data_IF_551756017767
#
_entry.id   IF_551756017767
#
_cell.length_a   1.000
_cell.length_b   1.000
_cell.length_c   1.000
_cell.angle_alpha   90.00
_cell.angle_beta   90.00
_cell.angle_gamma   90.00
#
_symmetry.space_group_name_H-M   'P 1'
#
loop_
_entity.id
_entity.type
_entity.pdbx_description
1 polymer ?
#
# COMPACT_ATOMS: atom_id res chain seq x y z
N UNK A 1 -27.45 -17.31 -16.15
CA UNK A 1 -26.24 -17.19 -17.16
C UNK A 1 -24.92 -17.85 -15.61
N UNK A 2 -24.53 -18.61 -16.16
CA UNK A 2 -23.33 -19.79 -15.00
C UNK A 2 -22.24 -18.61 -15.32
N UNK A 3 -21.96 -17.67 -14.44
CA UNK A 3 -20.72 -16.94 -14.15
C UNK A 3 -19.53 -18.42 -13.57
N UNK A 4 -19.27 -19.17 -14.79
CA UNK A 4 -17.87 -19.54 -14.19
C UNK A 4 -16.66 -18.67 -13.88
N UNK A 5 -16.18 -18.98 -12.61
CA UNK A 5 -15.24 -18.12 -12.60
C UNK A 5 -14.27 -18.49 -13.36
N UNK A 6 -13.37 -17.78 -13.79
CA UNK A 6 -12.36 -18.12 -14.77
C UNK A 6 -11.21 -19.14 -14.05
N UNK A 7 -10.94 -19.79 -14.55
CA UNK A 7 -9.89 -20.71 -14.21
C UNK A 7 -8.38 -20.32 -13.88
N UNK A 8 -7.93 -19.00 -14.03
CA UNK A 8 -6.86 -18.22 -13.37
C UNK A 8 -7.31 -17.60 -11.85
N UNK A 9 -8.90 -17.39 -11.53
CA UNK A 9 -9.30 -17.23 -9.89
C UNK A 9 -8.90 -18.76 -9.36
N UNK A 10 -9.18 -19.50 -9.90
CA UNK A 10 -9.08 -21.12 -9.12
C UNK A 10 -7.69 -21.19 -8.79
N UNK A 11 -6.53 -20.67 -9.83
CA UNK A 11 -5.26 -21.66 -9.88
C UNK A 11 -4.52 -20.31 -8.88
N UNK A 12 -4.76 -18.89 -8.68
CA UNK A 12 -4.67 -17.89 -7.55
C UNK A 12 -5.26 -18.37 -6.27
N UNK A 13 -6.05 -19.12 -5.90
CA UNK A 13 -7.55 -19.31 -4.65
C UNK A 13 -6.44 -20.68 -3.99
N UNK A 14 -5.50 -21.36 -5.07
CA UNK A 14 -4.38 -21.96 -4.21
C UNK A 14 -2.97 -21.37 -3.02
N UNK A 15 -2.93 -20.01 -3.74
CA UNK A 15 -1.93 -19.48 -3.14
C UNK A 15 -2.24 -18.76 -2.07
N UNK A 16 -2.25 -19.43 -1.20
CA UNK A 16 -2.30 -18.57 0.23
C UNK A 16 -3.77 -19.07 1.06
N UNK A 17 -3.76 -20.39 1.39
CA UNK A 17 -5.10 -20.48 1.96
C UNK A 17 -4.14 -20.58 3.39
N UNK A 18 -4.64 -19.84 4.26
CA UNK A 18 -4.55 -20.25 5.91
C UNK A 18 -4.48 -22.07 6.20
N UNK A 19 -3.63 -22.28 6.38
CA UNK A 19 -2.99 -23.47 6.48
C UNK A 19 -3.22 -23.30 8.44
N UNK A 20 -4.22 -24.49 8.86
CA UNK A 20 -3.96 -24.52 10.47
C UNK A 20 -2.61 -24.53 10.76
N UNK A 21 -1.65 -24.68 11.49
CA UNK A 21 -0.25 -24.54 11.77
C UNK A 21 -0.25 -26.10 12.47
N UNK A 22 0.61 -26.53 11.01
CA UNK A 22 1.03 -28.04 11.79
C UNK A 22 2.08 -27.74 12.91
N UNK A 23 2.53 -28.94 13.80
CA UNK A 23 3.26 -29.07 14.51
C UNK A 23 4.74 -28.82 14.01
N UNK A 24 5.17 -27.70 14.28
CA UNK A 24 6.55 -26.91 13.94
C UNK A 24 6.65 -26.21 13.11
N UNK A 25 5.01 -24.93 12.64
CA UNK A 25 4.94 -23.80 12.25
C UNK A 25 5.45 -23.17 13.87
N UNK A 26 5.51 -22.34 12.99
CA UNK A 26 5.87 -20.69 14.31
C UNK A 26 6.93 -20.17 13.61
N UNK A 27 7.31 -18.54 14.05
CA UNK A 27 7.57 -17.81 14.02
C UNK A 27 9.20 -18.37 13.68
N UNK A 28 9.73 -18.06 12.26
CA UNK A 28 11.15 -18.74 12.11
C UNK A 28 12.47 -17.27 12.52
N UNK A 29 12.82 -17.85 13.21
CA UNK A 29 14.26 -16.84 13.74
C UNK A 29 14.86 -16.90 12.67
N UNK A 30 15.34 -15.73 12.25
CA UNK A 30 16.33 -15.07 10.79
C UNK A 30 17.34 -14.73 11.14
N UNK A 31 17.56 -14.13 12.55
CA UNK A 31 18.67 -13.26 13.33
C UNK A 31 18.57 -13.56 14.50
N UNK A 32 19.53 -13.32 15.25
CA UNK A 32 19.53 -13.49 16.90
C UNK A 32 20.69 -12.48 16.79
N UNK A 33 20.35 -10.76 17.57
CA UNK A 33 22.14 -10.09 17.94
C UNK A 33 22.83 -10.51 19.01
N UNK A 34 23.88 -11.05 18.60
CA UNK A 34 24.64 -10.69 19.73
C UNK A 34 24.98 -10.40 20.99
N UNK A 35 24.96 -10.98 22.26
CA UNK A 35 25.08 -10.23 23.48
C UNK A 35 23.47 -10.22 24.12
N UNK A 36 22.42 -10.47 23.33
CA UNK A 36 20.73 -10.31 23.42
C UNK A 36 20.54 -11.59 24.19
N UNK A 37 19.33 -11.43 25.46
CA UNK A 37 18.56 -12.26 25.70
C UNK A 37 18.67 -13.30 25.04
N UNK A 38 17.91 -13.56 24.02
CA UNK A 38 17.65 -14.51 23.08
C UNK A 38 18.70 -15.73 22.69
N UNK A 39 20.16 -14.93 22.55
CA UNK A 39 21.41 -15.17 22.39
C UNK A 39 21.70 -15.80 23.23
N UNK A 40 21.89 -15.40 24.67
CA UNK A 40 22.27 -15.93 26.40
C UNK A 40 21.52 -17.66 26.04
N UNK A 41 20.54 -17.80 25.76
CA UNK A 41 19.66 -19.14 26.17
C UNK A 41 20.07 -19.90 25.09
N UNK A 42 20.80 -19.61 23.87
CA UNK A 42 20.97 -20.67 22.34
C UNK A 42 19.86 -20.57 21.90
N UNK A 43 19.23 -19.66 21.63
CA UNK A 43 18.42 -19.17 20.31
C UNK A 43 19.35 -19.39 19.26
N UNK A 44 19.05 -19.71 17.94
CA UNK A 44 19.88 -19.62 16.67
C UNK A 44 19.02 -19.35 15.75
N UNK A 45 19.14 -18.39 14.09
CA UNK A 45 18.83 -18.23 12.93
C UNK A 45 18.52 -20.02 12.55
N UNK A 46 17.38 -20.07 12.30
CA UNK A 46 16.75 -21.57 11.78
C UNK A 46 16.05 -22.14 12.19
N UNK A 47 15.61 -22.14 14.12
CA UNK A 47 14.74 -22.28 14.63
C UNK A 47 13.35 -21.60 15.18
N UNK A 48 13.00 -22.27 15.04
CA UNK A 48 11.30 -21.49 15.61
C UNK A 48 10.59 -21.00 16.88
N UNK A 49 9.85 -19.82 17.02
CA UNK A 49 9.20 -19.88 18.13
C UNK A 49 7.87 -20.09 17.99
N UNK A 50 7.18 -21.38 18.65
CA UNK A 50 6.19 -21.59 18.50
C UNK A 50 4.94 -21.39 19.64
N UNK A 51 4.92 -20.96 20.51
CA UNK A 51 4.43 -19.85 21.47
C UNK A 51 4.97 -18.93 22.44
N UNK A 52 4.23 -17.96 23.18
CA UNK A 52 4.74 -17.04 23.59
C UNK A 52 3.83 -16.86 24.66
N UNK A 53 4.33 -17.13 25.93
CA UNK A 53 3.55 -16.65 27.52
C UNK A 53 2.49 -17.82 27.16
N UNK A 54 2.21 -19.12 26.46
CA UNK A 54 1.88 -20.43 26.29
C UNK A 54 0.47 -19.62 25.17
N UNK A 55 0.40 -19.08 24.61
CA UNK A 55 -0.30 -18.47 23.23
C UNK A 55 0.58 -18.77 22.22
N UNK A 56 0.00 -19.50 20.83
CA UNK A 56 0.38 -19.66 19.74
C UNK A 56 1.01 -18.53 19.05
N UNK A 57 2.39 -18.33 18.54
CA UNK A 57 3.10 -17.59 17.89
C UNK A 57 2.56 -17.41 16.72
N UNK A 58 1.43 -16.49 15.82
CA UNK A 58 1.00 -16.82 14.27
C UNK A 58 1.49 -15.15 13.81
N UNK A 59 1.63 -14.14 14.50
CA UNK A 59 2.15 -12.79 13.73
C UNK A 59 3.03 -12.55 15.22
N UNK A 60 3.54 -11.21 14.00
CA UNK A 60 3.80 -9.99 15.10
C UNK A 60 3.10 -9.49 16.25
N UNK A 61 1.82 -9.61 15.89
CA UNK A 61 0.79 -8.45 16.95
C UNK A 61 0.83 -9.49 18.51
N UNK A 62 0.82 -10.69 18.06
CA UNK A 62 0.97 -11.45 19.38
C UNK A 62 2.24 -11.46 19.88
N UNK A 63 3.41 -11.31 19.25
CA UNK A 63 4.77 -11.13 19.74
C UNK A 63 4.63 -10.28 20.64
N UNK A 64 4.40 -8.80 20.27
CA UNK A 64 4.03 -7.00 20.25
C UNK A 64 3.67 -7.31 21.72
N UNK A 65 2.43 -8.16 21.84
CA UNK A 65 1.50 -7.92 22.57
C UNK A 65 2.12 -8.84 24.16
N UNK A 66 2.58 -10.11 23.64
CA UNK A 66 2.96 -10.79 24.77
C UNK A 66 4.23 -10.91 25.40
N UNK A 67 5.38 -10.51 24.20
CA UNK A 67 6.44 -10.11 24.84
C UNK A 67 6.75 -8.59 25.31
N UNK A 68 5.51 -7.88 25.68
CA UNK A 68 6.22 -6.56 26.22
C UNK A 68 6.57 -6.44 27.96
N UNK A 69 6.46 -7.17 28.83
CA UNK A 69 6.97 -7.35 29.77
C UNK A 69 8.59 -7.90 29.61
N UNK A 70 9.45 -7.61 31.44
CA UNK A 70 10.73 -8.06 30.94
C UNK A 70 11.19 -9.69 31.25
N UNK A 71 9.91 -10.08 31.29
CA UNK A 71 10.60 -12.05 31.29
C UNK A 71 9.21 -12.47 30.34
N UNK A 72 9.60 -13.44 29.70
CA UNK A 72 8.97 -14.45 28.56
C UNK A 72 8.87 -15.89 29.12
N UNK A 73 7.99 -16.49 28.26
CA UNK A 73 8.16 -18.07 28.23
C UNK A 73 7.81 -18.02 26.74
N UNK A 74 8.87 -18.86 26.30
CA UNK A 74 8.87 -19.44 24.80
C UNK A 74 8.82 -20.70 25.06
N UNK A 75 8.19 -21.80 23.82
CA UNK A 75 8.61 -22.77 23.14
C UNK A 75 9.45 -22.81 21.76
N UNK A 76 10.51 -23.35 21.95
CA UNK A 76 11.73 -23.06 20.65
C UNK A 76 11.79 -24.40 20.37
N UNK A 77 11.48 -24.42 18.87
CA UNK A 77 11.77 -25.57 17.76
C UNK A 77 13.34 -25.62 17.63
N UNK A 78 13.85 -26.93 17.56
CA UNK A 78 14.72 -26.82 16.82
C UNK A 78 14.83 -28.04 15.90
N UNK A 79 14.81 -27.57 14.19
CA UNK A 79 14.87 -28.60 13.09
C UNK A 79 15.71 -29.37 12.92
N UNK A 80 16.91 -28.94 13.75
CA UNK A 80 17.97 -29.87 13.48
C UNK A 80 17.79 -31.32 13.99
N UNK A 81 17.25 -31.05 15.78
CA UNK A 81 16.87 -32.80 16.13
C UNK A 81 15.49 -33.03 16.24
N UNK A 82 14.69 -31.89 15.78
CA UNK A 82 12.84 -31.95 15.73
C UNK A 82 12.52 -32.55 17.33
N UNK A 83 13.47 -31.15 18.60
CA UNK A 83 13.19 -31.08 19.72
C UNK A 83 12.55 -29.61 20.18
N UNK A 84 11.43 -30.03 20.75
CA UNK A 84 10.79 -28.31 21.58
C UNK A 84 11.76 -28.21 23.05
N UNK A 85 11.29 -27.01 23.17
CA UNK A 85 12.70 -26.57 24.23
C UNK A 85 11.87 -25.80 25.13
N UNK A 86 11.45 -25.84 26.10
CA UNK A 86 10.68 -24.32 26.69
C UNK A 86 12.20 -23.58 27.34
N UNK A 87 11.85 -22.37 26.93
CA UNK A 87 12.67 -21.22 27.52
C UNK A 87 12.15 -20.21 27.86
N UNK A 88 12.99 -19.77 29.08
CA UNK A 88 12.85 -18.22 30.21
C UNK A 88 13.99 -17.20 29.61
N UNK A 89 13.17 -16.30 29.04
CA UNK A 89 13.65 -15.13 28.30
C UNK A 89 13.57 -13.61 29.43
N UNK A 90 14.53 -13.15 30.07
CA UNK A 90 14.28 -12.32 31.20
C UNK A 90 15.63 -11.18 30.27
N UNK A 91 14.59 -9.90 29.97
CA UNK A 91 15.78 -8.21 29.97
C UNK A 91 15.72 -7.40 31.23
N UNK A 92 16.38 -6.57 31.03
CA UNK A 92 16.04 -5.17 31.26
C UNK A 92 14.82 -4.15 30.74
N UNK A 93 14.55 -3.65 31.79
CA UNK A 93 13.24 -2.96 30.95
C UNK A 93 13.95 -1.90 30.09
N UNK A 94 13.52 -1.67 28.92
CA UNK A 94 13.46 -1.68 27.58
C UNK A 94 14.80 -1.83 26.56
N UNK A 95 15.41 -3.15 27.44
CA UNK A 95 16.09 -4.05 26.08
C UNK A 95 15.29 -5.18 25.17
N UNK A 96 16.21 -4.64 23.99
CA UNK A 96 15.51 -5.70 22.93
C UNK A 96 16.01 -6.80 23.11
N UNK A 97 14.40 -7.88 23.27
CA UNK A 97 15.00 -9.64 23.21
C UNK A 97 16.17 -10.26 21.84
N UNK A 98 16.37 -9.44 21.01
CA UNK A 98 17.56 -9.51 20.07
C UNK A 98 17.35 -10.87 19.14
N UNK A 99 15.33 -11.17 18.96
CA UNK A 99 14.96 -11.56 17.97
C UNK A 99 14.37 -11.02 16.81
N UNK A 100 15.22 -11.75 15.16
CA UNK A 100 14.50 -11.06 14.59
C UNK A 100 13.95 -12.25 13.49
N UNK A 101 12.70 -11.93 13.41
CA UNK A 101 11.47 -13.01 12.53
C UNK A 101 11.52 -13.14 11.07
N UNK A 102 11.66 -14.02 10.53
CA UNK A 102 10.92 -14.12 8.93
C UNK A 102 9.85 -13.76 8.61
N UNK A 103 9.59 -11.96 8.45
CA UNK A 103 8.71 -11.59 7.99
C UNK A 103 7.40 -11.46 9.26
N UNK A 104 6.32 -10.83 9.09
CA UNK A 104 5.31 -10.36 10.33
C UNK A 104 4.10 -11.32 10.20
N UNK A 105 4.11 -12.14 9.85
CA UNK A 105 3.00 -13.28 9.51
C UNK A 105 3.79 -14.84 9.43
N UNK A 106 3.16 -15.53 10.38
CA UNK A 106 4.09 -16.83 10.88
C UNK A 106 3.05 -18.25 10.28
N UNK A 107 1.76 -17.69 10.52
CA UNK A 107 0.68 -18.94 10.64
C UNK A 107 0.48 -18.85 9.31
N UNK A 108 0.83 -18.17 8.00
CA UNK A 108 0.41 -17.95 6.30
C UNK A 108 -0.77 -16.72 6.39
N UNK A 109 -0.53 -15.94 5.21
CA UNK A 109 -1.02 -15.03 5.09
C UNK A 109 -2.65 -15.05 4.25
N UNK A 110 -3.59 -14.18 5.47
CA UNK A 110 -5.33 -14.47 4.65
C UNK A 110 -5.45 -13.70 3.32
N UNK A 111 -5.81 -14.41 2.61
CA UNK A 111 -5.77 -13.71 0.59
C UNK A 111 -7.51 -13.20 1.37
N UNK A 112 -7.55 -12.59 -0.12
CA UNK A 112 -9.31 -11.87 -0.13
C UNK A 112 -10.02 -12.64 -0.81
N UNK A 113 -11.25 -12.70 -0.43
CA UNK A 113 -12.67 -13.81 -1.06
C UNK A 113 -13.53 -12.68 -2.09
N UNK A 114 -13.06 -11.76 -1.95
CA UNK A 114 -13.65 -11.02 -3.08
C UNK A 114 -13.82 -10.92 -4.32
N UNK A 115 -14.63 -10.48 -5.33
CA UNK A 115 -14.57 -10.10 -6.66
C UNK A 115 -15.13 -8.88 -7.33
N UNK A 116 -13.94 -8.01 -6.56
CA UNK A 116 -14.10 -6.59 -7.00
C UNK A 116 -14.01 -6.80 -8.44
N UNK A 117 -14.84 -6.00 -9.32
CA UNK A 117 -14.88 -5.46 -10.60
C UNK A 117 -13.66 -4.50 -10.88
N UNK A 118 -13.33 -3.90 -9.87
CA UNK A 118 -11.55 -3.17 -9.87
C UNK A 118 -10.55 -3.76 -9.56
N UNK A 119 -10.41 -4.91 -8.75
CA UNK A 119 -9.53 -5.68 -8.34
C UNK A 119 -8.28 -5.57 -9.31
N UNK A 120 -6.75 -4.72 -8.83
CA UNK A 120 -6.05 -4.52 -9.50
C UNK A 120 -5.43 -6.04 -10.36
N UNK A 121 -5.08 -6.82 -9.39
CA UNK A 121 -4.63 -8.08 -9.90
C UNK A 121 -5.67 -9.18 -11.44
N UNK A 122 -6.44 -8.59 -11.29
CA UNK A 122 -7.42 -9.00 -13.19
C UNK A 122 -7.02 -7.95 -13.68
N UNK A 123 -6.04 -6.98 -13.61
CA UNK A 123 -5.89 -6.37 -14.30
C UNK A 123 -4.60 -6.55 -15.49
N UNK A 124 -3.96 -7.33 -14.50
CA UNK A 124 -2.97 -7.42 -14.70
C UNK A 124 -2.25 -8.37 -16.04
N UNK A 125 -0.85 -8.35 -16.66
CA UNK A 125 -0.52 -9.11 -17.95
C UNK A 125 -0.96 -10.62 -17.25
N UNK A 126 -1.15 -11.58 -17.94
CA UNK A 126 -1.06 -13.15 -17.45
C UNK A 126 0.59 -13.39 -17.92
N UNK A 127 1.16 -14.36 -16.48
CA UNK A 127 2.00 -14.87 -16.92
C UNK A 127 3.53 -14.37 -16.31
N UNK A 128 3.24 -13.59 -14.90
CA UNK A 128 4.09 -12.76 -14.73
C UNK A 128 4.72 -13.37 -13.06
N UNK A 129 5.36 -12.98 -12.47
CA UNK A 129 5.85 -13.30 -11.15
C UNK A 129 5.05 -13.70 -10.08
N UNK A 130 4.40 -15.18 -9.97
CA UNK A 130 3.57 -14.96 -8.93
C UNK A 130 3.12 -14.29 -7.84
N UNK A 131 4.29 -13.33 -7.33
CA UNK A 131 4.27 -12.27 -6.49
C UNK A 131 3.57 -11.07 -6.46
N UNK A 132 2.79 -11.24 -8.24
CA UNK A 132 2.39 -9.96 -8.74
C UNK A 132 0.72 -10.61 -8.93
N UNK A 133 0.58 -11.28 -8.02
CA UNK A 133 -1.45 -12.13 -8.40
C UNK A 133 -1.26 -12.23 -6.40
N UNK A 134 -0.54 -11.77 -5.60
CA UNK A 134 -1.25 -11.99 -4.07
C UNK A 134 -2.24 -11.31 -3.95
N UNK A 135 -3.49 -11.61 -3.59
CA UNK A 135 -4.37 -11.69 -3.32
C UNK A 135 -4.72 -10.93 -1.72
N UNK A 136 -3.79 -10.33 -0.60
CA UNK A 136 -3.85 -10.05 0.63
C UNK A 136 -4.99 -9.38 0.63
N UNK A 137 -5.91 -9.70 1.86
CA UNK A 137 -6.76 -8.87 2.77
C UNK A 137 -6.67 -9.25 4.09
N UNK A 138 -5.71 -9.82 4.77
CA UNK A 138 -4.81 -9.87 6.43
C UNK A 138 -5.01 -8.82 7.15
N UNK A 139 -6.03 -8.58 7.67
CA UNK A 139 -6.36 -7.74 8.82
C UNK A 139 -5.13 -6.80 9.72
N UNK A 140 -3.74 -8.33 10.14
CA UNK A 140 -2.09 -8.29 10.78
C UNK A 140 -1.72 -7.14 10.17
N UNK A 141 -1.87 -7.49 8.68
CA UNK A 141 -0.91 -6.52 7.62
C UNK A 141 -1.29 -5.65 7.51
N UNK A 142 -3.22 -4.86 7.70
CA UNK A 142 -3.28 -3.55 7.83
C UNK A 142 -2.77 -3.32 9.33
N UNK A 143 -3.02 -3.51 10.36
CA UNK A 143 -2.38 -2.95 11.66
C UNK A 143 -0.70 -2.66 11.20
N UNK A 144 -0.21 -3.81 10.95
CA UNK A 144 1.55 -3.45 10.48
C UNK A 144 2.04 -3.14 9.67
N UNK A 145 1.38 -2.77 8.87
CA UNK A 145 2.14 -2.57 7.32
C UNK A 145 1.00 -1.28 6.67
N UNK A 146 0.18 -0.81 7.03
CA UNK A 146 -0.73 -0.12 6.63
C UNK A 146 -1.86 -0.34 5.57
N UNK A 147 -2.07 -1.75 5.17
CA UNK A 147 -2.22 -2.42 3.79
C UNK A 147 -3.64 -2.38 4.31
N UNK A 148 -4.64 -1.97 3.31
CA UNK A 148 -6.12 -1.46 3.04
C UNK A 148 -6.34 -2.67 3.17
N UNK A 149 -7.45 -3.31 4.20
CA UNK A 149 -8.49 -4.51 4.21
C UNK A 149 -9.97 -4.60 3.51
N UNK A 150 -10.94 -5.20 3.39
CA UNK A 150 -11.96 -5.44 3.29
C UNK A 150 -12.94 -6.04 3.96
N UNK A 151 -12.39 -6.07 5.51
CA UNK A 151 -12.77 -6.88 6.23
C UNK A 151 -14.14 -8.14 6.05
N UNK A 152 -14.06 -8.28 5.06
CA UNK A 152 -15.24 -9.39 4.21
C UNK A 152 -14.60 -10.74 4.93
N UNK A 153 -13.59 -11.35 5.31
CA UNK A 153 -13.36 -12.48 5.48
C UNK A 153 -12.38 -12.72 6.84
N UNK A 154 -13.04 -11.78 8.04
CA UNK A 154 -12.93 -12.02 9.24
C UNK A 154 -13.91 -12.75 9.73
N UNK A 155 -13.44 -13.54 10.88
CA UNK A 155 -14.42 -14.20 11.80
C UNK A 155 -14.33 -13.72 13.15
N UNK A 156 -16.03 -14.00 13.65
CA UNK A 156 -15.96 -13.24 15.13
C UNK A 156 -14.95 -12.79 15.51
N UNK A 157 -14.22 -14.20 16.22
CA UNK A 157 -12.65 -14.00 16.87
C UNK A 157 -11.59 -12.93 16.35
N UNK A 158 -11.55 -13.00 14.83
CA UNK A 158 -10.81 -11.87 14.24
C UNK A 158 -10.76 -10.72 14.79
N UNK A 159 -12.48 -10.16 15.00
CA UNK A 159 -12.97 -8.99 15.51
C UNK A 159 -12.66 -8.74 16.94
N UNK A 160 -12.65 -9.84 17.58
CA UNK A 160 -12.65 -9.84 18.84
C UNK A 160 -11.26 -9.34 19.14
N UNK A 161 -9.84 -9.91 18.71
CA UNK A 161 -8.44 -10.18 18.50
C UNK A 161 -8.23 -8.31 18.07
N UNK A 162 -8.94 -8.03 16.92
CA UNK A 162 -8.99 -6.61 16.69
C UNK A 162 -9.13 -5.45 18.11
N UNK A 163 -9.88 -5.85 18.37
CA UNK A 163 -11.02 -5.10 19.23
C UNK A 163 -10.22 -5.14 20.77
N UNK A 164 -9.94 -6.61 21.45
CA UNK A 164 -9.15 -6.36 22.42
C UNK A 164 -7.11 -6.24 22.52
N UNK A 165 -7.24 -6.12 21.29
CA UNK A 165 -5.46 -5.72 21.16
C UNK A 165 -5.82 -4.14 20.55
N UNK A 166 -6.65 -3.44 20.31
CA UNK A 166 -6.77 -2.38 20.09
C UNK A 166 -5.80 -2.06 19.06
N UNK A 167 -6.42 -2.78 17.92
CA UNK A 167 -5.20 -2.74 16.62
C UNK A 167 -5.94 -1.53 16.21
N UNK A 168 -5.69 -0.15 15.92
CA UNK A 168 -5.80 0.91 15.54
C UNK A 168 -4.00 1.79 15.60
N UNK A 169 -4.35 2.86 14.34
CA UNK A 169 -5.55 2.98 12.91
C UNK A 169 -5.50 1.26 11.75
N UNK A 170 -6.52 0.81 11.60
CA UNK A 170 -6.78 -0.18 10.80
C UNK A 170 -7.27 0.91 9.26
N UNK A 171 -6.50 0.42 8.19
CA UNK A 171 -6.56 0.70 6.87
C UNK A 171 -7.82 0.08 6.54
N UNK A 172 -9.03 0.14 5.47
CA UNK A 172 -9.88 0.05 5.38
C UNK A 172 -10.57 0.19 4.13
N UNK A 173 -10.86 -0.55 3.14
CA UNK A 173 -11.31 -0.31 1.71
C UNK A 173 -12.77 -0.31 1.52
N UNK A 174 -13.30 0.76 2.15
CA UNK A 174 -15.14 0.72 2.01
C UNK A 174 -15.91 0.75 0.82
N UNK A 175 -15.24 1.85 -0.51
CA UNK A 175 -15.88 1.92 -1.38
C UNK A 175 -17.41 2.69 -2.32
N UNK A 176 -18.17 1.68 -0.84
CA UNK A 176 -19.55 2.66 -1.35
C UNK A 176 -20.31 2.26 -0.05
N UNK A 177 -21.29 2.74 0.43
CA UNK A 177 -21.99 2.06 1.53
C UNK A 177 -23.65 1.82 1.43
N UNK A 178 -24.20 1.98 -0.10
CA UNK A 178 -25.15 1.15 -0.17
C UNK A 178 -25.21 -0.35 -0.62
N UNK A 179 -25.78 -1.34 -0.51
CA UNK A 179 -25.44 -2.98 0.10
C UNK A 179 -25.53 -3.34 -2.06
N UNK A 180 -26.92 -2.67 -2.18
CA UNK A 180 -26.70 -3.15 -3.26
C UNK A 180 -25.32 -2.91 -4.43
N UNK A 181 -24.52 -1.48 -4.15
CA UNK A 181 -23.96 -1.16 -4.57
C UNK A 181 -22.37 -2.05 -4.13
N UNK A 182 -22.10 -2.23 -3.44
CA UNK A 182 -21.19 -2.83 -2.92
C UNK A 182 -21.06 -4.16 -3.31
N UNK A 183 -22.24 -5.10 -2.91
CA UNK A 183 -22.72 -6.57 -3.47
C UNK A 183 -22.21 -5.73 -5.59
N UNK A 184 -22.55 -5.57 -5.86
CA UNK A 184 -22.24 -5.34 -7.44
C UNK A 184 -20.41 -5.34 -7.65
N UNK A 185 -20.28 -3.86 -6.87
CA UNK A 185 -18.39 -3.45 -6.80
C UNK A 185 -18.11 -4.72 -6.44
N UNK A 186 -18.02 -5.43 -4.91
CA UNK A 186 -16.90 -6.21 -4.57
C UNK A 186 -17.65 -7.92 -4.41
N UNK A 187 -19.11 -8.24 -4.58
CA UNK A 187 -19.58 -9.23 -4.91
C UNK A 187 -20.08 -9.74 -3.32
N UNK A 188 -20.59 -10.74 -2.85
CA UNK A 188 -21.91 -11.50 -2.45
C UNK A 188 -20.93 -11.00 -0.56
N UNK A 189 -20.21 -11.20 0.17
CA UNK A 189 -19.76 -11.19 1.10
C UNK A 189 -19.17 -9.36 1.31
N UNK A 190 -19.90 -8.18 0.94
CA UNK A 190 -19.46 -7.36 1.07
C UNK A 190 -20.28 -6.44 1.90
N UNK A 191 -21.44 -6.96 2.41
CA UNK A 191 -22.37 -6.71 4.07
C UNK A 191 -21.47 -6.79 4.84
N UNK A 192 -20.77 -8.15 4.79
CA UNK A 192 -19.58 -8.75 6.03
C UNK A 192 -19.10 -7.07 6.55
N UNK A 193 -18.43 -6.94 5.45
CA UNK A 193 -17.15 -5.89 5.68
C UNK A 193 -17.67 -4.47 6.53
N UNK A 194 -19.33 -4.06 5.86
CA UNK A 194 -19.60 -3.12 6.70
C UNK A 194 -20.11 -3.35 8.22
N UNK A 195 -20.61 -4.59 7.94
CA UNK A 195 -21.06 -5.27 9.66
C UNK A 195 -19.83 -5.23 10.73
N UNK A 196 -18.62 -5.17 10.27
CA UNK A 196 -17.47 -5.24 10.66
C UNK A 196 -16.95 -4.42 11.03
N UNK A 197 -17.04 -3.10 9.89
CA UNK A 197 -16.26 -1.63 9.69
C UNK A 197 -17.15 -1.28 11.56
N UNK A 198 -18.32 -1.22 11.47
CA UNK A 198 -19.53 -0.29 12.48
C UNK A 198 -19.01 -0.85 13.09
N UNK A 199 -18.91 -2.36 13.79
CA UNK A 199 -18.47 -3.06 15.06
C UNK A 199 -17.29 -2.42 15.90
N UNK A 200 -16.25 -2.35 15.37
CA UNK A 200 -15.26 -2.13 15.20
C UNK A 200 -14.58 -0.40 15.46
N UNK A 201 -15.41 0.42 14.60
CA UNK A 201 -15.70 1.77 14.91
C UNK A 201 -16.05 2.12 16.33
N UNK A 202 -17.50 1.37 16.60
CA UNK A 202 -18.24 1.86 18.07
C UNK A 202 -17.75 1.07 18.81
N UNK A 203 -16.53 0.13 18.95
CA UNK A 203 -15.34 -0.10 20.05
C UNK A 203 -14.23 0.76 19.79
N UNK A 204 -14.24 2.14 19.42
CA UNK A 204 -13.06 3.23 19.39
C UNK A 204 -11.66 2.76 18.25
N UNK A 205 -11.67 1.64 17.14
CA UNK A 205 -10.73 1.89 16.25
C UNK A 205 -11.04 3.06 15.62
N UNK A 206 -9.64 3.54 15.31
CA UNK A 206 -9.43 4.25 14.39
C UNK A 206 -9.28 3.95 13.00
N UNK A 207 -9.45 3.94 11.88
CA UNK A 207 -9.81 3.79 10.48
C UNK A 207 -9.30 5.11 9.57
N UNK A 208 -8.12 4.64 8.63
CA UNK A 208 -8.06 4.78 7.29
C UNK A 208 -8.82 4.58 6.33
N UNK A 209 -9.81 4.88 5.89
CA UNK A 209 -10.56 4.94 4.76
C UNK A 209 -9.60 4.46 3.23
N UNK A 210 -10.38 3.77 2.60
CA UNK A 210 -10.16 4.28 1.09
C UNK A 210 -11.11 4.43 0.16
N UNK A 211 -11.74 4.74 -0.96
CA UNK A 211 -12.31 4.40 -1.57
C UNK A 211 -11.90 4.84 -2.92
N UNK A 212 -12.13 3.40 -3.46
CA UNK A 212 -11.80 3.00 -5.40
C UNK A 212 -12.42 4.16 -5.98
N UNK A 213 -12.52 4.78 -6.75
CA UNK A 213 -13.73 5.62 -7.70
C UNK A 213 -13.82 4.51 -8.97
N UNK A 214 -15.14 4.28 -8.88
CA UNK A 214 -15.59 3.80 -10.14
C UNK A 214 -16.39 3.99 -11.10
N UNK A 215 -16.12 4.85 -12.41
CA UNK A 215 -16.98 5.10 -13.26
C UNK A 215 -18.40 4.47 -13.53
N UNK A 216 -19.39 5.43 -12.96
CA UNK A 216 -20.95 5.17 -13.59
C UNK A 216 -21.13 3.58 -12.49
N UNK A 217 -20.34 3.22 -11.46
CA UNK A 217 -20.81 2.80 -10.49
C UNK A 217 -20.63 3.07 -8.61
N UNK A 218 -20.09 3.69 -8.61
CA UNK A 218 -19.76 4.49 -6.82
C UNK A 218 -19.25 5.54 -6.35
N UNK A 219 -19.50 6.76 -8.08
CA UNK A 219 -19.44 8.00 -8.20
C UNK A 219 -21.26 8.71 -8.09
N UNK A 220 -21.20 10.32 -8.53
CA UNK A 220 -22.11 10.84 -8.48
C UNK A 220 -22.95 11.01 -6.76
N UNK A 221 -24.03 10.53 -6.82
CA UNK A 221 -24.84 10.45 -5.53
C UNK A 221 -24.39 9.21 -4.75
N UNK A 222 -23.68 8.13 -4.95
CA UNK A 222 -23.40 7.24 -3.85
C UNK A 222 -22.10 7.58 -3.31
N UNK A 223 -20.94 8.43 -4.37
CA UNK A 223 -20.18 8.71 -3.36
C UNK A 223 -20.54 10.15 -2.75
N UNK A 224 -21.50 10.59 -2.83
CA UNK A 224 -21.94 11.67 -1.77
C UNK A 224 -22.76 10.81 -0.75
N UNK A 225 -23.25 10.36 -0.34
CA UNK A 225 -23.35 9.17 0.15
C UNK A 225 -22.42 8.54 1.73
N UNK A 226 -21.78 8.06 0.50
CA UNK A 226 -20.69 7.46 1.04
C UNK A 226 -19.29 8.40 2.11
N UNK A 227 -19.11 9.71 1.63
CA UNK A 227 -18.75 11.01 2.02
C UNK A 227 -19.71 10.98 3.36
N UNK A 228 -21.01 11.38 3.37
CA UNK A 228 -21.95 11.69 4.29
C UNK A 228 -21.36 10.18 5.78
N UNK A 229 -21.63 9.30 5.16
CA UNK A 229 -21.26 8.32 6.20
C UNK A 229 -19.62 8.97 6.99
N UNK A 230 -18.96 8.91 6.15
CA UNK A 230 -17.49 9.10 6.76
C UNK A 230 -17.48 9.87 7.55
N UNK A 231 -18.32 11.21 7.37
CA UNK A 231 -18.47 12.47 8.01
C UNK A 231 -19.31 12.22 9.43
N UNK A 232 -20.62 11.51 9.26
CA UNK A 232 -20.84 11.32 10.46
C UNK A 232 -19.82 10.11 11.61
N UNK A 233 -19.16 9.24 11.17
CA UNK A 233 -18.25 8.51 11.96
C UNK A 233 -17.03 8.99 12.02
N UNK A 234 -16.44 9.81 13.12
CA UNK A 234 -15.48 10.56 13.67
C UNK A 234 -14.40 9.41 13.72
N UNK A 235 -14.75 8.38 13.86
CA UNK A 235 -13.31 7.11 14.40
C UNK A 235 -12.82 7.07 12.80
N UNK A 236 -13.41 7.37 11.34
CA UNK A 236 -12.90 7.77 10.28
C UNK A 236 -11.92 9.25 10.32
N UNK A 237 -10.75 8.91 10.35
CA UNK A 237 -9.53 10.10 11.10
C UNK A 237 -8.82 10.73 9.07
N UNK A 238 -8.98 9.67 8.40
CA UNK A 238 -8.51 9.92 6.95
C UNK A 238 -9.45 9.08 6.15
N UNK A 239 -10.05 9.57 4.67
CA UNK A 239 -10.30 8.85 4.03
C UNK A 239 -9.31 9.06 2.60
N UNK A 240 -9.12 8.15 1.69
CA UNK A 240 -8.42 8.37 0.60
C UNK A 240 -9.35 8.31 -0.91
N UNK A 241 -9.38 8.88 -1.89
CA UNK A 241 -10.30 8.64 -2.59
C UNK A 241 -9.36 8.88 -3.55
N UNK A 242 -9.17 7.30 -4.29
CA UNK A 242 -8.62 7.01 -5.35
C UNK A 242 -8.96 6.93 -6.96
N UNK A 243 -8.74 6.96 -8.10
CA UNK A 243 -9.38 6.92 -9.02
C UNK A 243 -9.00 5.39 -9.65
N UNK A 244 -9.88 4.52 -10.43
CA UNK A 244 -10.13 3.20 -10.90
C UNK A 244 -9.09 3.31 -11.85
N UNK A 245 -7.86 2.29 -11.33
CA UNK A 245 -6.93 1.35 -11.92
C UNK A 245 -7.18 1.04 -13.38
N UNK A 246 -6.84 1.47 -13.93
CA UNK A 246 -7.28 1.03 -16.12
C UNK A 246 -6.30 0.97 -16.57
N UNK A 247 -5.98 -0.89 -17.11
CA UNK A 247 -5.51 -1.61 -17.78
C UNK A 247 -6.11 -1.60 -19.28
N UNK A 248 -5.45 -2.40 -20.53
CA UNK A 248 -5.71 -2.89 -21.52
C UNK A 248 -6.74 -4.92 -21.01
N UNK A 249 -5.94 -4.61 -20.07
CA UNK A 249 -6.20 -6.53 -19.56
C UNK A 249 -8.01 -6.37 -19.02
N UNK A 250 -8.13 -5.63 -18.39
CA UNK A 250 -9.66 -5.37 -18.47
C UNK A 250 -10.83 -5.06 -19.06
N UNK A 251 -11.92 -5.33 -19.21
CA UNK A 251 -13.22 -4.77 -20.56
C UNK A 251 -14.13 -4.67 -19.37
N UNK A 252 -14.01 -4.78 -17.93
CA UNK A 252 -15.50 -4.19 -17.76
C UNK A 252 -15.60 -2.60 -17.68
N UNK A 253 -14.57 -1.58 -17.98
CA UNK A 253 -14.57 -0.10 -17.46
C UNK A 253 -14.22 0.27 -19.47
N UNK A 254 -15.17 1.20 -19.86
CA UNK A 254 -14.72 2.12 -21.34
C UNK A 254 -13.46 3.06 -20.98
N UNK A 255 -13.71 3.74 -19.82
CA UNK A 255 -13.05 4.99 -19.82
C UNK A 255 -12.41 5.37 -18.35
N UNK A 256 -11.74 5.88 -18.11
CA UNK A 256 -10.99 6.59 -16.37
C UNK A 256 -11.36 7.88 -16.29
N UNK A 257 -10.84 8.79 -15.19
CA UNK A 257 -11.06 9.91 -15.09
C UNK A 257 -9.80 10.53 -15.98
N UNK A 258 -8.75 10.13 -15.82
CA UNK A 258 -8.00 10.70 -17.13
C UNK A 258 -8.19 10.87 -18.69
N UNK A 259 -9.41 10.10 -18.97
CA UNK A 259 -9.89 10.42 -19.93
C UNK A 259 -10.98 11.53 -20.28
N UNK A 260 -11.09 12.25 -18.96
CA UNK A 260 -12.86 13.06 -18.75
C UNK A 260 -12.22 14.05 -17.64
N UNK A 261 -11.24 14.85 -17.90
CA UNK A 261 -10.58 16.01 -17.10
C UNK A 261 -11.86 16.99 -16.51
N UNK A 262 -13.13 16.81 -16.92
CA UNK A 262 -14.25 17.70 -16.21
C UNK A 262 -14.50 16.78 -15.42
N UNK A 263 -14.87 15.62 -15.23
CA UNK A 263 -15.21 14.77 -13.87
C UNK A 263 -14.65 14.59 -13.00
N UNK A 264 -13.21 15.04 -13.55
CA UNK A 264 -11.56 14.74 -12.33
C UNK A 264 -11.98 16.38 -11.43
N UNK A 265 -12.40 17.17 -12.48
CA UNK A 265 -13.03 18.66 -11.52
C UNK A 265 -14.42 18.51 -10.98
N UNK A 266 -15.04 17.83 -11.68
CA UNK A 266 -16.58 18.06 -11.04
C UNK A 266 -16.28 17.03 -9.40
N UNK A 267 -15.38 16.45 -9.66
CA UNK A 267 -15.52 15.14 -8.70
C UNK A 267 -14.58 15.99 -7.52
N UNK A 268 -13.25 16.63 -7.71
CA UNK A 268 -12.81 17.71 -6.60
C UNK A 268 -13.86 18.80 -6.12
N UNK A 269 -14.58 19.15 -6.44
CA UNK A 269 -15.06 20.06 -6.36
C UNK A 269 -16.71 19.49 -5.20
N UNK A 270 -17.28 18.58 -5.88
CA UNK A 270 -17.88 17.87 -4.78
C UNK A 270 -17.36 17.36 -3.30
N UNK A 271 -16.09 17.63 -3.35
CA UNK A 271 -15.34 16.51 -2.08
C UNK A 271 -15.07 18.29 -1.48
N UNK A 272 -14.99 19.30 -1.69
CA UNK A 272 -14.65 20.49 -1.29
C UNK A 272 -15.65 21.23 0.28
N UNK A 273 -17.09 20.39 -0.41
CA UNK A 273 -17.90 21.10 0.82
C UNK A 273 -17.38 19.95 1.90
N UNK A 274 -17.38 18.58 1.74
CA UNK A 274 -16.96 17.61 2.75
C UNK A 274 -15.53 18.12 3.79
N UNK A 275 -14.22 18.22 2.83
CA UNK A 275 -12.81 19.07 3.16
C UNK A 275 -12.78 20.20 4.10
N UNK A 276 -13.65 21.29 3.57
CA UNK A 276 -14.00 22.06 4.60
C UNK A 276 -14.67 21.95 6.15
N UNK A 277 -15.94 21.05 6.43
CA UNK A 277 -16.29 21.22 6.77
C UNK A 277 -16.06 20.00 8.53
N UNK A 278 -15.15 18.81 7.68
CA UNK A 278 -13.93 18.44 8.49
C UNK A 278 -12.98 19.18 8.90
N UNK A 279 -12.70 20.02 8.12
CA UNK A 279 -11.66 21.08 8.88
C UNK A 279 -11.80 21.84 9.75
N UNK A 280 -13.66 22.46 9.93
CA UNK A 280 -14.20 23.40 11.17
C UNK A 280 -14.19 22.43 11.91
N UNK A 281 -14.74 21.62 11.79
CA UNK A 281 -15.38 20.50 13.15
C UNK A 281 -14.09 19.90 13.73
N UNK A 282 -12.93 18.87 13.08
CA UNK A 282 -11.74 18.47 13.53
C UNK A 282 -10.34 18.94 13.62
N UNK A 283 -10.68 19.90 12.79
CA UNK A 283 -9.29 20.40 12.65
C UNK A 283 -8.04 19.64 11.79
N UNK A 284 -8.65 18.79 10.89
CA UNK A 284 -8.37 18.13 9.90
C UNK A 284 -8.60 18.02 8.39
N UNK A 285 -8.12 17.85 7.56
CA UNK A 285 -8.34 17.55 6.31
C UNK A 285 -8.55 15.94 6.10
N UNK A 286 -9.92 15.33 6.71
CA UNK A 286 -10.19 13.93 6.94
C UNK A 286 -10.30 13.73 5.21
N UNK A 287 -10.56 14.10 4.25
CA UNK A 287 -11.22 13.91 2.49
C UNK A 287 -10.18 14.26 2.42
N UNK A 288 -9.46 13.26 1.17
CA UNK A 288 -8.03 13.62 0.38
C UNK A 288 -8.20 12.79 -1.09
N UNK A 289 -7.76 13.86 -1.83
CA UNK A 289 -7.66 12.63 -3.01
C UNK A 289 -6.42 12.63 -3.75
N UNK A 290 -6.42 11.50 -4.70
CA UNK A 290 -4.94 11.02 -5.09
C UNK A 290 -4.23 12.39 -5.62
N UNK A 291 -3.06 11.97 -5.81
CA UNK A 291 -2.15 12.97 -7.03
C UNK A 291 -3.10 13.32 -8.10
N UNK A 292 -3.15 11.81 -8.60
CA UNK A 292 -3.72 11.77 -10.28
C UNK A 292 -4.82 12.43 -10.30
N UNK A 293 -5.93 12.61 -9.22
CA UNK A 293 -7.02 13.07 -9.58
C UNK A 293 -6.72 14.85 -9.93
N UNK A 294 -5.72 15.60 -8.87
CA UNK A 294 -5.15 16.63 -9.66
C UNK A 294 -4.97 16.78 -10.76
N UNK A 295 -3.55 16.12 -11.30
CA UNK A 295 -3.18 15.70 -12.41
C UNK A 295 -4.13 15.94 -13.92
N UNK A 296 -5.16 14.98 -13.61
CA UNK A 296 -6.14 14.09 -14.60
C UNK A 296 -7.10 16.33 -14.88
N UNK A 297 -7.56 16.62 -13.10
CA UNK A 297 -8.14 18.06 -13.65
C UNK A 297 -7.20 18.77 -14.09
N UNK A 298 -5.31 19.08 -14.06
CA UNK A 298 -5.01 19.86 -14.46
C UNK A 298 -4.58 20.82 -13.51
N UNK A 299 -5.09 20.92 -12.02
CA UNK A 299 -5.39 21.50 -10.80
C UNK A 299 -4.03 21.46 -10.17
N UNK A 300 -3.18 22.06 -9.59
CA UNK A 300 -1.76 21.87 -8.60
C UNK A 300 -2.39 21.00 -7.18
N UNK A 301 -1.93 20.20 -6.83
CA UNK A 301 -2.24 19.62 -5.51
C UNK A 301 -2.21 20.46 -4.48
N UNK A 302 -2.87 20.55 -3.27
CA UNK A 302 -3.22 21.27 -1.96
C UNK A 302 -1.55 21.55 -1.51
N UNK A 303 -1.44 22.62 -0.83
CA UNK A 303 -0.02 22.85 0.37
C UNK A 303 -0.12 21.68 1.05
N UNK A 304 1.41 21.48 1.49
CA UNK A 304 1.53 20.65 2.71
C UNK A 304 0.72 20.12 3.99
N UNK A 305 -0.05 21.48 4.47
CA UNK A 305 -0.56 21.66 5.49
C UNK A 305 -2.02 20.37 5.94
N UNK A 306 -2.32 21.01 4.40
CA UNK A 306 -3.63 20.09 3.61
C UNK A 306 -3.36 18.61 4.16
N UNK A 307 -2.49 17.97 4.12
CA UNK A 307 -2.17 16.67 4.41
C UNK A 307 -2.16 16.15 5.26
N UNK A 308 -1.98 16.63 6.63
CA UNK A 308 -1.80 16.55 8.15
C UNK A 308 -0.92 15.38 8.28
N UNK A 309 0.17 15.30 7.66
CA UNK A 309 1.51 14.76 7.89
C UNK A 309 1.17 12.95 7.06
N UNK A 310 0.49 13.31 6.08
CA UNK A 310 0.09 12.87 4.72
C UNK A 310 0.06 11.21 5.63
N UNK A 311 -1.15 10.80 6.07
CA UNK A 311 -1.61 9.49 6.42
C UNK A 311 -1.35 8.21 5.58
N UNK A 312 -2.22 8.84 3.97
CA UNK A 312 -1.87 7.80 2.98
C UNK A 312 -1.09 8.13 2.09
N UNK A 313 0.18 8.24 2.13
CA UNK A 313 0.97 8.94 1.48
C UNK A 313 1.04 7.80 0.17
N UNK A 314 1.39 6.26 0.67
CA UNK A 314 1.46 5.28 -0.22
C UNK A 314 0.09 4.68 -1.01
N UNK A 315 -1.17 5.73 -1.14
CA UNK A 315 -1.87 5.78 -1.62
C UNK A 315 -2.21 6.82 -2.87
N UNK A 316 -0.72 7.18 -2.86
CA UNK A 316 -0.45 8.72 -3.74
C UNK A 316 -1.19 9.46 -3.64
N UNK A 317 -1.61 9.56 -2.34
CA UNK A 317 -2.15 10.91 -1.75
C UNK A 317 -0.59 11.62 -1.32
N UNK A 318 -0.56 13.05 -1.76
CA UNK A 318 0.48 14.15 -1.54
C UNK A 318 1.78 13.88 -1.90
N UNK A 319 1.97 12.83 -2.72
CA UNK A 319 3.54 12.40 -2.98
C UNK A 319 4.08 13.68 -3.81
N UNK A 320 3.24 14.25 -5.06
CA UNK A 320 3.65 15.21 -5.43
C UNK A 320 4.24 16.59 -5.06
N UNK A 321 3.57 16.91 -3.91
CA UNK A 321 3.42 17.79 -3.06
C UNK A 321 4.59 17.79 -2.40
N UNK A 322 5.11 16.43 -1.26
CA UNK A 322 6.10 16.10 -0.88
C UNK A 322 7.27 16.16 -1.47
N UNK A 323 7.26 15.66 -3.41
CA UNK A 323 8.27 15.86 -3.91
C UNK A 323 9.06 17.38 -3.97
N UNK A 324 8.18 17.95 -4.44
CA UNK A 324 8.31 19.53 -4.99
C UNK A 324 9.13 20.03 -3.66
N UNK A 325 8.45 20.07 -2.54
CA UNK A 325 8.83 20.42 -1.21
C UNK A 325 10.32 20.20 -1.00
N UNK A 326 10.79 18.78 -1.30
CA UNK A 326 11.89 18.53 -0.92
C UNK A 326 12.58 19.28 -1.88
N UNK A 327 12.55 18.97 -3.21
CA UNK A 327 12.99 19.46 -4.26
C UNK A 327 13.33 20.75 -4.04
N UNK A 328 12.19 21.84 -3.64
CA UNK A 328 12.88 23.13 -3.61
C UNK A 328 13.88 23.55 -1.91
N UNK A 329 13.85 22.62 -1.27
CA UNK A 329 14.66 22.61 0.00
C UNK A 329 15.88 22.12 -0.53
N UNK A 330 16.45 21.10 -1.07
CA UNK A 330 17.23 20.93 -1.94
C UNK A 330 17.80 22.07 -2.58
N UNK A 331 16.96 23.34 -3.85
CA UNK A 331 17.38 23.81 -4.41
C UNK A 331 17.73 25.08 -3.15
N UNK A 332 17.25 25.29 -2.80
CA UNK A 332 17.58 26.23 -1.41
C UNK A 332 18.98 25.91 -0.91
N UNK A 333 19.42 24.91 0.17
CA UNK A 333 19.90 24.78 1.28
C UNK A 333 21.20 24.19 0.57
N UNK A 334 20.89 23.37 -0.80
CA UNK A 334 22.46 22.43 -1.32
C UNK A 334 22.85 22.94 -2.42
N UNK A 335 22.70 24.13 -2.96
CA UNK A 335 23.03 24.81 -4.71
C UNK A 335 24.00 24.52 -4.82
N UNK A 336 25.08 24.76 -3.43
CA UNK A 336 26.93 24.08 -4.06
C UNK A 336 27.17 22.83 -4.46
N UNK A 337 26.23 21.89 -3.81
CA UNK A 337 26.39 20.65 -3.68
C UNK A 337 25.63 20.13 -5.06
N UNK A 338 24.41 20.88 -5.54
CA UNK A 338 24.21 20.87 -6.92
C UNK A 338 25.03 21.24 -8.07
N UNK A 339 25.64 22.25 -7.92
CA UNK A 339 26.72 22.52 -9.20
C UNK A 339 27.83 21.65 -8.77
N UNK A 340 28.41 21.29 -7.79
CA UNK A 340 29.57 20.42 -8.08
C UNK A 340 29.00 18.95 -8.57
N UNK A 341 27.77 18.22 -8.38
CA UNK A 341 27.09 17.09 -8.93
C UNK A 341 27.03 17.33 -10.75
N UNK A 342 26.96 18.78 -10.62
CA UNK A 342 26.50 18.90 -12.73
C UNK A 342 27.99 18.70 -13.30
N UNK A 343 28.82 19.72 -12.28
CA UNK A 343 30.21 19.63 -12.93
C UNK A 343 30.90 18.18 -13.35
N UNK A 344 30.61 17.37 -12.39
CA UNK A 344 31.18 16.25 -11.69
C UNK A 344 30.84 15.23 -13.05
N UNK A 345 29.25 15.45 -13.40
CA UNK A 345 28.57 14.40 -14.12
C UNK A 345 29.34 15.32 -16.00
N UNK A 346 29.23 16.60 -15.94
CA UNK A 346 29.82 17.35 -17.39
C UNK A 346 31.57 17.24 -17.58
N UNK A 347 32.50 16.74 -16.09
CA UNK A 347 34.05 16.03 -16.65
C UNK A 347 33.68 15.39 -16.93
N UNK A 348 32.77 13.93 -16.66
CA UNK A 348 33.12 12.54 -17.35
C UNK A 348 32.44 12.68 -18.23
N UNK A 349 32.43 13.70 -19.20
CA UNK A 349 31.52 13.85 -20.54
C UNK A 349 30.12 12.76 -20.45
N UNK A 350 29.44 12.86 -19.44
CA UNK A 350 28.22 12.48 -18.92
C UNK A 350 26.87 13.52 -19.36
N UNK A 351 25.44 12.88 -19.73
CA UNK A 351 24.30 13.41 -19.41
C UNK A 351 23.81 12.34 -18.44
N UNK A 352 23.10 13.23 -17.46
CA UNK A 352 22.10 12.27 -16.61
C UNK A 352 20.59 12.45 -17.82
N UNK A 353 20.14 11.20 -17.37
CA UNK A 353 19.06 10.44 -18.08
C UNK A 353 18.02 10.34 -16.73
N UNK A 354 16.97 10.67 -16.32
CA UNK A 354 15.93 10.11 -15.88
C UNK A 354 14.73 9.94 -16.29
N UNK A 355 14.32 8.63 -15.64
CA UNK A 355 13.25 7.71 -16.57
C UNK A 355 12.28 7.35 -15.63
N UNK A 356 10.63 8.65 -15.91
CA UNK A 356 9.80 8.40 -15.24
C UNK A 356 8.51 7.98 -15.94
N UNK A 357 7.26 7.82 -14.81
CA UNK A 357 5.88 7.38 -15.65
C UNK A 357 5.55 8.79 -16.38
N UNK A 358 4.64 8.57 -17.12
CA UNK A 358 3.91 9.61 -17.97
C UNK A 358 3.42 10.77 -17.64
N UNK A 359 2.45 9.90 -15.90
CA UNK A 359 1.61 11.24 -15.10
C UNK A 359 2.72 12.26 -14.46
N UNK A 360 4.06 11.25 -13.78
CA UNK A 360 5.09 12.37 -12.60
C UNK A 360 6.09 13.05 -14.01
N UNK A 361 6.20 12.53 -15.28
CA UNK A 361 7.41 13.35 -16.15
C UNK A 361 7.36 14.43 -15.85
N UNK A 362 6.53 15.45 -16.01
CA UNK A 362 6.44 17.02 -15.81
C UNK A 362 6.79 17.35 -14.09
N UNK A 363 6.30 16.86 -13.16
CA UNK A 363 6.92 17.24 -11.92
C UNK A 363 7.99 17.01 -11.62
N UNK A 364 8.47 15.34 -11.89
CA UNK A 364 10.28 15.04 -12.01
C UNK A 364 11.35 16.58 -12.73
N UNK A 365 10.39 16.73 -14.06
CA UNK A 365 11.26 17.92 -14.89
C UNK A 365 11.24 19.02 -14.67
N UNK A 366 10.35 19.59 -13.59
CA UNK A 366 10.97 21.08 -12.82
C UNK A 366 12.18 20.85 -11.69
N UNK A 367 12.81 19.62 -11.40
CA UNK A 367 13.72 19.86 -10.52
C UNK A 367 15.27 19.15 -11.46
N UNK A 368 15.04 17.69 -12.03
CA UNK A 368 15.98 17.15 -13.40
C UNK A 368 16.22 18.41 -14.44
N UNK A 369 15.48 18.61 -14.88
CA UNK A 369 15.64 19.13 -16.19
C UNK A 369 15.90 21.00 -15.81
N UNK A 370 15.72 21.52 -14.55
CA UNK A 370 16.25 22.81 -14.52
C UNK A 370 17.60 23.02 -13.85
N UNK A 371 18.51 23.89 -14.69
CA UNK A 371 19.45 24.63 -14.91
C UNK A 371 20.15 24.61 -13.15
N UNK A 372 19.63 25.26 -12.09
CA UNK A 372 19.51 25.43 -10.93
C UNK A 372 19.46 23.73 -10.20
N UNK A 373 19.11 22.85 -11.12
CA UNK A 373 18.62 21.29 -10.43
C UNK A 373 19.68 20.61 -10.71
N UNK A 374 19.58 19.41 -11.64
CA UNK A 374 20.27 18.52 -11.61
C UNK A 374 20.94 18.93 -13.63
N UNK A 375 20.05 19.62 -14.19
CA UNK A 375 20.03 20.25 -15.36
C UNK A 375 20.43 18.90 -16.91
N UNK A 376 19.82 17.89 -16.14
CA UNK A 376 19.08 16.36 -16.79
C UNK A 376 18.06 16.51 -18.23
N UNK A 377 17.69 15.43 -18.62
CA UNK A 377 16.56 14.90 -19.01
C UNK A 377 15.77 14.16 -18.80
N UNK A 378 14.19 14.17 -18.66
CA UNK A 378 13.67 13.21 -18.11
C UNK A 378 12.34 12.58 -19.78
N UNK A 379 12.93 11.43 -19.55
CA UNK A 379 12.11 10.43 -20.48
C UNK A 379 10.92 10.10 -19.91
N UNK A 380 9.71 10.17 -20.18
CA UNK A 380 9.15 9.61 -20.19
C UNK A 380 8.90 8.06 -20.78
N UNK A 381 8.51 7.03 -20.00
CA UNK A 381 8.29 5.26 -20.13
C UNK A 381 7.16 5.52 -20.66
N UNK A 382 6.42 4.92 -21.82
CA UNK A 382 5.37 4.48 -22.35
C UNK A 382 5.33 2.69 -21.51
N UNK A 383 3.89 2.47 -20.87
CA UNK A 383 4.17 1.40 -20.33
C UNK A 383 3.29 0.34 -21.88
N UNK A 384 3.52 -0.23 -22.58
CA UNK A 384 2.34 -0.97 -23.32
C UNK A 384 1.93 -2.09 -22.99
N UNK A 385 2.28 -2.83 -21.72
CA UNK A 385 2.18 -3.82 -21.13
C UNK A 385 0.78 -3.73 -20.66
N UNK A 386 0.70 -2.79 -19.75
CA UNK A 386 -0.19 -2.12 -19.23
C UNK A 386 -1.36 -1.23 -19.61
N UNK A 387 -1.02 -0.38 -20.10
CA UNK A 387 -1.82 0.44 -21.04
C UNK A 387 -2.66 0.55 -22.19
N UNK A 388 -4.19 0.01 -22.88
CA UNK A 388 -4.48 0.92 -23.72
C UNK A 388 -3.95 1.63 -24.23
N UNK A 389 -3.40 1.59 -25.41
CA UNK A 389 -3.02 2.14 -26.71
C UNK A 389 -4.76 2.84 -27.39
N UNK A 390 -4.61 4.32 -26.95
CA UNK A 390 -5.84 4.46 -27.70
C UNK A 390 -5.85 5.01 -28.78
N UNK A 391 -6.87 4.58 -29.77
CA UNK A 391 -6.93 4.51 -31.12
C UNK A 391 -6.59 6.08 -32.02
N UNK A 392 -5.71 6.05 -32.38
CA UNK A 392 -4.94 6.77 -33.98
C UNK A 392 -3.57 6.79 -33.84
N UNK A 393 -3.10 5.72 -34.32
CA UNK A 393 -2.05 5.89 -35.07
C UNK A 393 -1.87 4.46 -36.09
N UNK A 394 -2.42 4.00 -36.95
CA UNK A 394 -1.64 3.03 -37.59
C UNK A 394 -0.51 2.90 -38.47
N UNK A 395 0.33 4.16 -37.95
CA UNK A 395 1.43 4.77 -38.74
C UNK A 395 2.38 4.46 -37.51
N UNK A 396 3.04 4.03 -36.46
CA UNK A 396 4.46 3.81 -36.10
C UNK A 396 5.63 2.54 -36.13
N UNK A 397 5.86 2.84 -37.25
CA UNK A 397 6.79 1.75 -37.51
C UNK A 397 7.83 1.24 -36.03
N UNK A 398 8.44 0.06 -35.33
CA UNK A 398 9.20 -0.09 -34.69
C UNK A 398 10.06 0.79 -34.78
N UNK A 399 10.59 2.08 -34.27
CA UNK A 399 11.46 2.26 -34.02
C UNK A 399 12.18 1.13 -32.88
N UNK A 400 13.00 0.65 -32.92
CA UNK A 400 14.23 0.44 -31.79
C UNK A 400 15.06 1.52 -31.70
N UNK A 401 15.11 1.37 -30.50
CA UNK A 401 16.15 2.33 -29.93
C UNK A 401 17.44 1.96 -30.49
N UNK A 402 18.46 2.75 -30.99
CA UNK A 402 19.95 2.27 -31.54
C UNK A 402 20.70 2.48 -30.01
N UNK A 403 21.36 1.93 -29.23
CA UNK A 403 22.27 2.11 -28.47
C UNK A 403 21.78 2.09 -26.67
N UNK A 404 20.76 1.41 -26.26
CA UNK A 404 20.90 1.32 -25.11
C UNK A 404 21.70 0.56 -24.37
N UNK A 405 23.20 0.92 -24.08
CA UNK A 405 24.27 -0.49 -23.74
C UNK A 405 23.85 -0.34 -22.15
N UNK A 406 23.83 -1.38 -21.90
CA UNK A 406 23.42 -1.54 -20.44
C UNK A 406 24.56 -0.87 -19.14
N UNK A 407 23.92 0.38 -19.12
CA UNK A 407 24.60 1.33 -18.14
C UNK A 407 24.52 0.24 -16.54
N UNK A 408 26.07 -0.42 -16.17
CA UNK A 408 25.60 -0.67 -14.86
C UNK A 408 25.78 0.22 -14.09
N UNK A 409 24.41 0.03 -12.67
CA UNK A 409 23.99 0.91 -11.59
C UNK A 409 25.17 1.61 -10.97
N UNK A 410 25.40 2.69 -10.84
CA UNK A 410 26.40 3.07 -10.11
C UNK A 410 25.57 3.50 -8.09
N UNK A 411 26.30 2.84 -7.63
CA UNK A 411 25.03 3.04 -6.11
C UNK A 411 25.28 4.64 -5.58
N UNK A 412 23.73 4.44 -4.91
CA UNK A 412 23.35 5.48 -4.37
C UNK A 412 22.12 6.74 -4.24
N UNK A 413 22.35 6.72 -5.88
CA UNK A 413 21.04 7.62 -6.49
C UNK A 413 20.10 7.06 -7.30
N UNK A 414 19.57 5.92 -7.05
CA UNK A 414 18.67 5.27 -7.61
C UNK A 414 16.95 4.75 -7.13
N UNK A 415 17.16 5.43 -5.92
CA UNK A 415 15.73 5.30 -5.00
C UNK A 415 14.71 5.96 -4.97
N UNK A 416 14.98 7.37 -5.54
CA UNK A 416 13.89 8.17 -6.63
C UNK A 416 13.38 8.23 -7.66
N UNK A 417 13.85 7.47 -8.20
CA UNK A 417 12.97 6.86 -9.37
C UNK A 417 12.24 5.73 -9.16
N UNK A 418 12.55 5.01 -8.13
CA UNK A 418 12.03 3.86 -7.92
C UNK A 418 10.12 4.08 -7.37
N UNK A 419 10.19 4.75 -6.23
CA UNK A 419 8.87 5.03 -5.54
C UNK A 419 7.77 5.95 -6.04
N UNK A 420 8.38 6.72 -7.36
CA UNK A 420 6.77 6.65 -8.35
C UNK A 420 6.78 5.26 -9.25
N UNK A 421 7.55 4.08 -8.98
CA UNK A 421 7.33 2.86 -9.78
C UNK A 421 6.38 2.25 -8.24
N UNK A 422 6.25 2.51 -7.42
CA UNK A 422 6.25 1.15 -5.96
C UNK A 422 4.53 1.60 -6.16
N UNK A 423 3.94 2.48 -6.35
CA UNK A 423 2.53 2.38 -6.60
C UNK A 423 1.79 1.60 -7.14
N UNK A 424 2.82 0.36 -7.41
CA UNK A 424 2.17 -0.68 -8.09
C UNK A 424 2.57 -2.27 -7.44
N UNK A 425 2.80 -1.56 -6.27
CA UNK A 425 2.86 -3.40 -5.67
C UNK A 425 2.62 -2.82 -3.71
N UNK A 426 1.09 -2.99 -3.80
CA UNK A 426 -0.11 -3.52 -2.99
C UNK A 426 -1.27 -4.31 -3.68
#
# INVERSE_FOLDING_TARGET
MDQTVPAYAAEVADYGRSRDPEPGEGALVKNVRPESPAWDVGIEPGMRVLTVNGEQLTDMIVWLWEADDDTVDLEVFDPRDGTVTPVELDRFPGEDWGLEFDGPIFDGMRTCVNACVFCFMTMLPKGGRSTLYIRDDDYRLSFLQGNFVTLTNLTDEDVQNVIQRNMSPMNVSVHAVSPDVRRRMMGRNAQRGMDVLETIMAAGIEIHAQIVLCPGMNDGEELEKTLRFCEEHEQITSLGIVPLGFTKHQNRFSWSYSDKPELARDTIAMIRPFQDRAFERFGRHTFQMSDEFYLDAGIEPPEADFYDGYPQYYDGIGMIRSYLDETDNVLAADAKRLTRVREGIAARGQRLLCLSGASARDTVARFVESPHGLAGTVTAIKKPLLWRQRGRDRTHRRERYPGAAAARPVGGLCSLCLSSCSTLTA
#
